data_IF_271975695521
#
_entry.id   IF_271975695521
#
_cell.length_a   1.000
_cell.length_b   1.000
_cell.length_c   1.000
_cell.angle_alpha   90.00
_cell.angle_beta   90.00
_cell.angle_gamma   90.00
#
_symmetry.space_group_name_H-M   'P 1'
#
loop_
_entity.id
_entity.type
_entity.pdbx_description
1 polymer ?
#
# COMPACT_ATOMS: atom_id res chain seq x y z
N UNK A 1 -61.01 50.35 -2.24
CA UNK A 1 -60.29 48.13 -2.53
C UNK A 1 -59.84 48.11 -3.99
N UNK A 2 -60.64 48.14 -5.06
CA UNK A 2 -60.37 47.43 -6.12
C UNK A 2 -59.21 47.65 -6.75
N UNK A 3 -58.76 49.03 -6.66
CA UNK A 3 -57.23 49.11 -7.24
C UNK A 3 -55.76 48.68 -6.11
N UNK A 4 -56.17 48.20 -5.60
CA UNK A 4 -54.96 47.85 -4.68
C UNK A 4 -54.57 46.15 -5.01
N UNK A 5 -55.92 45.40 -5.42
CA UNK A 5 -55.68 44.07 -5.00
C UNK A 5 -55.33 43.95 -6.75
N UNK A 6 -55.57 44.78 -7.98
CA UNK A 6 -54.78 44.56 -9.21
C UNK A 6 -53.43 45.05 -9.17
N UNK A 7 -53.13 45.74 -8.52
CA UNK A 7 -51.40 46.21 -8.75
C UNK A 7 -50.61 44.81 -7.59
N UNK A 8 -50.99 44.23 -6.82
CA UNK A 8 -50.53 42.97 -6.29
C UNK A 8 -51.09 41.69 -7.12
N UNK A 9 -51.83 41.81 -7.56
CA UNK A 9 -51.73 40.68 -8.84
C UNK A 9 -50.38 41.26 -9.82
N UNK A 10 -50.29 42.13 -10.07
CA UNK A 10 -49.23 42.33 -11.72
C UNK A 10 -47.87 42.22 -10.77
N UNK A 11 -47.72 42.42 -9.43
CA UNK A 11 -46.64 42.40 -9.12
C UNK A 11 -46.22 40.99 -9.06
N UNK A 12 -46.82 40.42 -8.60
CA UNK A 12 -47.03 38.78 -8.34
C UNK A 12 -46.82 37.72 -9.58
N UNK A 13 -47.59 38.12 -10.97
CA UNK A 13 -47.42 37.71 -12.37
C UNK A 13 -45.84 37.89 -12.94
N UNK A 14 -45.62 39.14 -12.78
CA UNK A 14 -44.08 39.73 -12.86
C UNK A 14 -43.15 39.03 -12.25
N UNK A 15 -43.17 38.63 -10.72
CA UNK A 15 -42.21 37.84 -10.31
C UNK A 15 -42.22 36.89 -11.15
N UNK A 16 -43.35 35.80 -11.29
CA UNK A 16 -43.70 34.42 -11.64
C UNK A 16 -42.79 34.64 -13.27
N UNK A 17 -43.18 35.87 -13.57
CA UNK A 17 -42.16 35.84 -15.12
C UNK A 17 -41.27 35.52 -15.28
N UNK A 18 -40.60 36.40 -14.19
CA UNK A 18 -39.02 36.57 -13.99
C UNK A 18 -38.24 35.51 -13.49
N UNK A 19 -39.19 34.68 -12.82
CA UNK A 19 -38.69 33.25 -12.19
C UNK A 19 -38.71 32.06 -12.87
N UNK A 20 -40.01 31.85 -14.03
CA UNK A 20 -39.88 31.68 -15.33
C UNK A 20 -38.41 31.58 -16.11
N UNK A 21 -38.52 32.91 -16.42
CA UNK A 21 -37.32 33.23 -17.09
C UNK A 21 -36.13 32.85 -16.89
N UNK A 22 -35.83 33.51 -15.67
CA UNK A 22 -34.38 32.67 -14.69
C UNK A 22 -33.94 31.60 -14.69
N UNK A 23 -35.09 30.45 -14.75
CA UNK A 23 -35.20 29.12 -14.58
C UNK A 23 -34.83 28.69 -16.25
N UNK A 24 -35.64 29.25 -16.70
CA UNK A 24 -35.09 28.72 -18.25
C UNK A 24 -34.10 28.87 -18.74
N UNK A 25 -33.48 30.37 -18.54
CA UNK A 25 -31.87 30.56 -18.91
C UNK A 25 -31.15 29.56 -18.12
N UNK A 26 -31.17 29.48 -16.44
CA UNK A 26 -30.22 28.33 -16.13
C UNK A 26 -30.60 26.92 -16.83
N UNK A 27 -31.45 26.39 -17.25
CA UNK A 27 -31.86 24.85 -18.04
C UNK A 27 -30.71 25.15 -19.10
N UNK A 28 -30.62 26.55 -19.84
CA UNK A 28 -30.40 26.68 -21.12
C UNK A 28 -28.52 26.58 -20.72
N UNK A 29 -28.12 27.82 -19.78
CA UNK A 29 -27.08 27.12 -19.74
C UNK A 29 -26.16 25.89 -19.23
N UNK A 30 -26.73 25.50 -18.52
CA UNK A 30 -26.79 23.84 -17.95
C UNK A 30 -26.70 23.03 -19.19
N UNK A 31 -27.35 23.12 -20.29
CA UNK A 31 -27.47 22.38 -21.49
C UNK A 31 -26.36 22.75 -22.27
N UNK A 32 -26.14 24.17 -22.61
CA UNK A 32 -24.89 24.76 -23.05
C UNK A 32 -23.55 24.08 -22.27
N UNK A 33 -23.81 24.02 -21.08
CA UNK A 33 -22.23 23.70 -20.53
C UNK A 33 -22.05 22.21 -20.54
N UNK A 34 -22.92 21.44 -20.81
CA UNK A 34 -23.07 19.92 -20.80
C UNK A 34 -22.70 19.81 -22.52
N UNK A 35 -22.69 20.63 -23.75
CA UNK A 35 -22.76 20.40 -25.03
C UNK A 35 -21.01 21.06 -24.91
N UNK A 36 -20.98 22.20 -24.34
CA UNK A 36 -19.01 22.56 -24.36
C UNK A 36 -18.32 21.70 -23.76
N UNK A 37 -18.50 20.78 -22.66
CA UNK A 37 -17.81 19.80 -21.96
C UNK A 37 -17.51 18.58 -22.93
N UNK A 38 -19.05 18.34 -23.43
CA UNK A 38 -18.60 17.42 -24.85
C UNK A 38 -17.72 17.34 -25.72
N UNK A 39 -17.62 18.66 -26.03
CA UNK A 39 -17.01 19.26 -27.11
C UNK A 39 -15.49 19.38 -27.02
N UNK A 40 -15.37 19.60 -25.51
CA UNK A 40 -13.87 20.20 -25.30
C UNK A 40 -13.31 18.65 -24.60
N UNK A 41 -13.83 17.80 -23.80
CA UNK A 41 -13.50 16.50 -23.36
C UNK A 41 -13.81 15.52 -24.67
N UNK A 42 -12.60 15.04 -25.37
CA UNK A 42 -13.01 13.98 -26.88
C UNK A 42 -13.68 13.38 -26.99
N UNK A 43 -14.38 12.94 -27.58
CA UNK A 43 -15.64 12.15 -28.14
C UNK A 43 -15.30 10.98 -27.93
N UNK A 44 -14.53 10.16 -27.37
CA UNK A 44 -14.07 8.75 -27.37
C UNK A 44 -14.17 8.34 -25.63
N UNK A 45 -14.98 9.12 -24.57
CA UNK A 45 -14.72 8.47 -23.07
C UNK A 45 -16.62 8.08 -22.65
N UNK A 46 -17.62 8.94 -23.80
CA UNK A 46 -19.49 8.54 -23.11
C UNK A 46 -19.67 7.85 -24.45
N UNK A 47 -20.39 6.80 -23.12
CA UNK A 47 -21.13 6.03 -24.39
C UNK A 47 -22.46 6.88 -25.12
N UNK A 48 -23.34 6.31 -25.92
CA UNK A 48 -24.57 7.13 -25.94
C UNK A 48 -25.52 7.17 -25.01
N UNK A 49 -26.68 8.34 -25.20
CA UNK A 49 -27.61 7.94 -23.71
C UNK A 49 -28.66 6.76 -23.71
N UNK A 50 -28.02 6.22 -24.48
CA UNK A 50 -28.91 5.32 -24.23
C UNK A 50 -27.95 3.61 -23.34
N UNK A 51 -26.58 4.01 -23.44
CA UNK A 51 -25.29 3.58 -22.83
C UNK A 51 -25.49 3.33 -21.46
N UNK A 52 -25.16 5.06 -21.54
CA UNK A 52 -25.18 5.40 -20.67
C UNK A 52 -26.71 5.74 -19.34
N UNK A 53 -27.89 5.00 -19.86
CA UNK A 53 -29.46 5.10 -19.02
C UNK A 53 -29.16 3.98 -18.39
N UNK A 54 -28.61 2.73 -19.41
CA UNK A 54 -27.99 1.67 -19.13
C UNK A 54 -27.12 0.96 -18.15
N UNK A 55 -26.36 1.67 -18.62
CA UNK A 55 -25.40 1.49 -17.05
C UNK A 55 -25.64 2.11 -15.64
N UNK A 56 -26.41 3.59 -15.75
CA UNK A 56 -27.35 3.62 -14.54
C UNK A 56 -28.12 2.85 -14.35
N UNK A 57 -29.09 2.10 -14.82
CA UNK A 57 -29.71 1.44 -14.46
C UNK A 57 -29.40 0.01 -13.79
N UNK A 58 -27.96 -0.22 -14.52
CA UNK A 58 -27.67 -1.53 -13.78
C UNK A 58 -26.44 -0.99 -12.50
N UNK A 59 -26.50 -0.11 -12.45
CA UNK A 59 -25.69 0.40 -11.40
C UNK A 59 -26.61 0.58 -9.75
N UNK A 60 -28.00 0.65 -10.45
CA UNK A 60 -28.82 1.45 -9.29
C UNK A 60 -29.86 0.29 -8.96
N UNK A 61 -29.94 -0.83 -9.34
CA UNK A 61 -30.85 -2.44 -9.90
C UNK A 61 -29.83 -3.39 -9.10
N UNK A 62 -29.00 -3.29 -9.82
CA UNK A 62 -28.29 -4.52 -9.51
C UNK A 62 -27.18 -4.36 -8.19
N UNK A 63 -27.19 -4.38 -7.11
CA UNK A 63 -26.44 -4.66 -6.21
C UNK A 63 -25.74 -3.45 -5.29
N UNK A 64 -26.80 -4.38 -3.69
CA UNK A 64 -25.77 -3.84 -2.71
C UNK A 64 -25.03 -4.70 -2.26
N UNK A 65 -23.46 -4.79 -2.18
CA UNK A 65 -22.65 -5.68 -2.04
C UNK A 65 -21.89 -6.42 -3.34
N UNK A 66 -21.02 -6.41 -3.97
CA UNK A 66 -20.08 -6.92 -4.39
C UNK A 66 -18.54 -7.00 -4.31
N UNK A 67 -18.06 -7.60 -3.20
CA UNK A 67 -16.63 -7.62 -3.17
C UNK A 67 -16.28 -8.15 -4.11
N UNK A 68 -15.00 -8.09 -4.56
CA UNK A 68 -13.95 -8.38 -5.43
C UNK A 68 -14.41 -9.52 -6.02
N UNK A 69 -14.53 -10.11 -7.50
CA UNK A 69 -14.43 -10.77 -7.93
C UNK A 69 -13.63 -10.55 -9.39
N UNK A 70 -12.76 -10.82 -9.56
CA UNK A 70 -11.88 -11.29 -10.73
C UNK A 70 -12.45 -11.81 -12.03
N UNK A 71 -12.74 -10.72 -12.66
CA UNK A 71 -13.36 -10.84 -14.03
C UNK A 71 -12.16 -11.14 -15.28
N UNK A 72 -11.80 -12.89 -15.19
CA UNK A 72 -11.43 -13.23 -16.62
C UNK A 72 -12.62 -13.56 -17.68
N UNK A 73 -12.38 -13.77 -18.56
CA UNK A 73 -13.29 -13.83 -19.75
C UNK A 73 -14.16 -12.57 -20.00
N UNK A 74 -13.44 -11.91 -21.36
CA UNK A 74 -14.24 -11.81 -22.46
C UNK A 74 -13.70 -11.00 -23.76
N UNK A 75 -12.35 -11.88 -24.38
CA UNK A 75 -12.05 -11.80 -26.10
C UNK A 75 -11.73 -13.04 -26.30
N UNK A 76 -12.54 -13.72 -27.10
CA UNK A 76 -12.03 -14.47 -28.06
C UNK A 76 -13.30 -14.46 -29.03
N UNK A 77 -13.56 -13.82 -29.92
CA UNK A 77 -13.71 -13.69 -31.57
C UNK A 77 -14.14 -12.69 -32.20
N UNK A 78 -13.40 -12.58 -33.62
CA UNK A 78 -13.31 -11.50 -34.26
C UNK A 78 -12.04 -11.08 -35.57
N UNK A 79 -11.83 -12.12 -36.20
CA UNK A 79 -10.77 -11.98 -37.19
C UNK A 79 -10.91 -10.92 -38.24
N UNK A 80 -10.11 -10.46 -38.46
CA UNK A 80 -9.68 -9.07 -39.46
C UNK A 80 -8.44 -8.53 -39.73
N UNK A 81 -7.95 -9.20 -40.69
CA UNK A 81 -6.69 -8.97 -41.24
C UNK A 81 -6.24 -7.34 -41.70
N UNK A 82 -5.18 -6.77 -41.06
CA UNK A 82 -4.10 -5.62 -41.41
C UNK A 82 -2.86 -5.95 -40.96
N UNK A 83 -2.06 -6.13 -42.30
CA UNK A 83 -0.41 -5.78 -41.90
C UNK A 83 -0.17 -4.36 -41.47
N UNK A 84 0.58 -4.26 -40.03
CA UNK A 84 1.76 -2.95 -39.70
C UNK A 84 2.71 -3.56 -39.23
N UNK A 85 3.64 -3.37 -39.27
CA UNK A 85 5.46 -3.88 -38.83
C UNK A 85 4.84 -3.95 -37.28
N UNK A 86 4.68 -5.50 -36.72
CA UNK A 86 4.82 -5.37 -35.17
C UNK A 86 5.97 -5.22 -34.47
N UNK A 87 5.95 -4.62 -33.50
CA UNK A 87 6.83 -4.68 -32.06
C UNK A 87 6.52 -6.15 -31.51
N UNK A 88 7.45 -7.61 -32.18
CA UNK A 88 6.66 -8.39 -31.17
C UNK A 88 6.70 -8.48 -29.73
N UNK A 89 5.65 -8.28 -29.16
CA UNK A 89 5.50 -8.60 -27.91
C UNK A 89 5.19 -9.67 -27.92
N UNK A 90 6.31 -10.63 -27.24
CA UNK A 90 6.33 -11.93 -26.60
C UNK A 90 5.00 -11.91 -26.03
N UNK A 91 3.86 -12.91 -26.47
CA UNK A 91 2.62 -12.91 -25.39
C UNK A 91 3.27 -14.17 -24.06
N UNK A 92 2.96 -14.20 -23.00
CA UNK A 92 2.99 -15.36 -22.15
C UNK A 92 2.11 -15.69 -22.63
N UNK A 93 1.84 -17.16 -23.74
CA UNK A 93 1.08 -17.64 -24.60
C UNK A 93 0.11 -19.26 -23.47
N UNK A 94 1.60 -19.13 -22.60
CA UNK A 94 1.29 -20.47 -21.27
C UNK A 94 0.05 -20.16 -20.31
N UNK A 95 -1.13 -21.05 -20.31
CA UNK A 95 -2.02 -20.33 -19.57
C UNK A 95 -2.08 -21.04 -18.02
N UNK A 96 -2.17 -20.05 -17.47
CA UNK A 96 -2.17 -20.16 -15.52
C UNK A 96 -2.50 -21.61 -15.38
N UNK A 97 -1.92 -22.12 -14.42
CA UNK A 97 -2.18 -23.73 -14.25
C UNK A 97 -3.47 -23.32 -13.34
N UNK A 98 -4.49 -24.94 -13.85
CA UNK A 98 -5.88 -24.51 -13.36
C UNK A 98 -5.65 -24.34 -11.80
N UNK A 99 -6.85 -23.63 -11.03
CA UNK A 99 -7.01 -23.43 -9.63
C UNK A 99 -6.61 -24.76 -8.99
N UNK A 100 -6.41 -24.77 -7.70
CA UNK A 100 -6.25 -26.31 -6.63
C UNK A 100 -7.76 -26.44 -6.24
N UNK A 101 -7.87 -27.94 -6.56
CA UNK A 101 -9.03 -28.37 -5.88
C UNK A 101 -9.00 -28.40 -4.04
N UNK A 102 -10.03 -28.36 -3.68
CA UNK A 102 -10.63 -29.22 -2.27
C UNK A 102 -9.51 -30.87 -2.20
N UNK A 103 -9.99 -31.24 -3.52
CA UNK A 103 -9.32 -32.75 -3.04
C UNK A 103 -7.85 -32.89 -3.31
N UNK A 104 -7.33 -31.98 -3.05
CA UNK A 104 -5.76 -32.17 -3.55
C UNK A 104 -4.71 -32.15 -2.50
N UNK A 105 -3.53 -32.45 -2.23
CA UNK A 105 -3.03 -32.30 -1.57
C UNK A 105 -2.75 -30.92 -0.77
N UNK A 106 -2.63 -30.44 0.52
CA UNK A 106 -2.30 -29.14 1.18
C UNK A 106 -1.23 -28.48 0.14
N UNK A 107 -1.56 -27.55 0.11
CA UNK A 107 -0.66 -26.51 -0.45
C UNK A 107 0.65 -26.03 0.28
N UNK A 108 2.18 -26.29 -0.23
CA UNK A 108 3.32 -25.86 0.08
C UNK A 108 4.01 -24.97 -0.57
N UNK A 109 4.70 -24.24 0.23
CA UNK A 109 6.02 -22.72 -0.08
C UNK A 109 7.16 -23.83 -1.49
N UNK A 110 7.33 -25.30 -1.01
CA UNK A 110 8.75 -26.22 -1.41
C UNK A 110 8.47 -27.38 -0.61
N UNK A 111 9.78 -27.93 -0.53
CA UNK A 111 10.62 -29.04 0.41
C UNK A 111 10.40 -28.46 1.56
N UNK A 112 9.86 -29.07 2.62
CA UNK A 112 10.32 -29.49 4.00
C UNK A 112 11.75 -28.93 4.62
N UNK A 113 11.94 -28.22 5.00
CA UNK A 113 13.04 -28.30 5.89
C UNK A 113 13.00 -27.85 7.01
N UNK A 114 14.02 -28.63 7.65
CA UNK A 114 14.21 -29.01 9.33
C UNK A 114 15.12 -28.44 9.91
N UNK A 115 16.28 -28.07 9.37
CA UNK A 115 17.54 -28.01 10.13
C UNK A 115 18.02 -26.72 9.28
N UNK A 116 17.30 -25.51 9.30
CA UNK A 116 17.76 -24.29 9.09
C UNK A 116 18.69 -23.90 9.57
N UNK A 117 17.86 -23.75 10.88
CA UNK A 117 18.91 -22.92 12.07
C UNK A 117 20.33 -23.71 12.02
N UNK A 118 20.74 -24.83 12.12
CA UNK A 118 21.94 -25.88 11.91
C UNK A 118 22.69 -25.59 10.71
N UNK A 119 21.91 -25.58 9.67
CA UNK A 119 22.58 -25.45 8.11
C UNK A 119 23.07 -23.80 8.15
N UNK A 120 22.37 -22.40 8.27
CA UNK A 120 22.54 -21.06 8.60
C UNK A 120 23.80 -20.94 9.86
N UNK A 121 23.45 -21.64 10.87
CA UNK A 121 24.78 -21.57 11.76
C UNK A 121 26.16 -22.14 10.90
N UNK A 122 26.40 -23.19 10.18
CA UNK A 122 27.28 -23.95 9.48
C UNK A 122 28.08 -23.09 8.30
N UNK A 123 26.85 -22.14 7.83
CA UNK A 123 27.26 -21.07 6.56
C UNK A 123 28.05 -19.72 7.47
N UNK A 124 27.36 -19.18 9.10
CA UNK A 124 28.00 -17.71 9.34
C UNK A 124 29.68 -18.66 9.92
N UNK A 125 30.30 -19.55 10.10
CA UNK A 125 31.04 -20.01 10.70
C UNK A 125 32.08 -20.38 9.42
N UNK A 126 31.33 -20.39 7.83
CA UNK A 126 32.36 -20.38 6.80
C UNK A 126 32.23 -18.62 6.21
N UNK A 127 31.65 -17.99 6.49
CA UNK A 127 31.55 -16.81 6.01
C UNK A 127 32.04 -15.23 7.24
N UNK A 128 32.65 -15.49 8.02
CA UNK A 128 32.81 -15.23 9.52
C UNK A 128 32.79 -13.39 8.82
N UNK A 129 33.14 -13.13 7.22
CA UNK A 129 33.24 -11.82 7.20
C UNK A 129 31.49 -11.11 6.83
N UNK A 130 30.95 -11.95 6.81
CA UNK A 130 29.26 -11.43 6.81
C UNK A 130 28.29 -11.64 8.36
N UNK A 131 28.59 -10.87 9.03
CA UNK A 131 27.92 -11.76 10.11
C UNK A 131 26.16 -10.70 10.32
N UNK A 132 25.66 -11.43 10.86
CA UNK A 132 23.81 -11.26 10.96
C UNK A 132 23.54 -9.70 11.66
N UNK A 133 24.86 -9.38 11.90
CA UNK A 133 24.75 -7.97 13.21
C UNK A 133 25.76 -7.23 12.39
N UNK A 134 25.27 -6.12 11.93
CA UNK A 134 25.98 -5.13 11.69
C UNK A 134 27.02 -4.67 13.05
N UNK A 135 26.36 -4.45 14.14
CA UNK A 135 27.03 -4.31 15.71
C UNK A 135 26.40 -4.87 16.37
N UNK A 136 26.63 -5.67 17.96
CA UNK A 136 25.88 -5.93 18.93
C UNK A 136 24.35 -5.66 18.62
N UNK A 137 24.20 -5.01 18.59
CA UNK A 137 22.49 -4.38 18.59
C UNK A 137 21.98 -4.15 17.06
N UNK A 138 22.59 -3.87 15.88
CA UNK A 138 21.52 -3.47 14.89
C UNK A 138 21.97 -4.30 14.08
N UNK A 139 20.54 -5.45 13.58
CA UNK A 139 20.69 -6.86 12.63
C UNK A 139 20.82 -6.12 11.19
N UNK A 140 21.57 -6.96 10.38
CA UNK A 140 21.63 -7.19 9.12
C UNK A 140 19.83 -6.99 8.54
N UNK A 141 19.21 -6.02 7.57
CA UNK A 141 18.20 -6.30 7.40
C UNK A 141 17.64 -6.30 6.10
N UNK A 142 17.43 -6.51 4.93
CA UNK A 142 16.48 -6.61 4.05
C UNK A 142 15.30 -6.18 3.76
N UNK A 143 14.98 -4.75 3.35
CA UNK A 143 13.73 -4.40 2.71
C UNK A 143 13.13 -5.40 1.49
N UNK A 144 11.85 -5.80 2.01
CA UNK A 144 11.61 -6.58 0.73
C UNK A 144 10.54 -5.76 0.46
N UNK A 145 9.81 -5.36 -0.70
CA UNK A 145 8.68 -5.00 -1.64
C UNK A 145 8.74 -5.55 -2.91
N UNK A 146 7.31 -5.37 -3.79
CA UNK A 146 7.01 -5.38 -4.96
C UNK A 146 5.60 -5.02 -5.31
N UNK A 147 5.82 -5.66 -7.18
CA UNK A 147 4.47 -4.94 -7.61
C UNK A 147 4.52 -6.09 -8.51
N UNK A 148 3.52 -5.86 -9.48
CA UNK A 148 2.42 -6.76 -10.33
C UNK A 148 3.77 -6.77 -11.27
N UNK A 149 3.85 -7.92 -12.24
CA UNK A 149 5.11 -7.86 -13.29
C UNK A 149 4.00 -7.28 -14.57
N UNK A 150 3.16 -7.07 -14.67
CA UNK A 150 2.35 -6.27 -15.15
C UNK A 150 2.18 -4.82 -15.03
N UNK A 151 2.43 -3.96 -16.72
CA UNK A 151 2.14 -2.61 -16.55
C UNK A 151 1.03 -2.53 -15.91
N UNK A 152 0.32 -1.59 -15.00
CA UNK A 152 -0.75 -0.78 -14.91
C UNK A 152 -1.51 -0.05 -15.05
N UNK A 153 -3.14 -0.88 -14.83
CA UNK A 153 -3.90 -0.67 -15.77
C UNK A 153 -4.28 1.22 -15.75
N UNK A 154 -3.69 1.59 -14.88
CA UNK A 154 -3.78 2.95 -15.13
C UNK A 154 -2.51 3.44 -15.08
N UNK A 155 -1.90 4.34 -16.26
CA UNK A 155 -0.92 4.31 -16.72
C UNK A 155 -0.01 5.74 -15.51
N UNK A 156 -0.87 6.27 -15.10
CA UNK A 156 -0.15 7.28 -13.82
C UNK A 156 0.32 6.32 -12.53
N UNK A 157 -0.45 5.05 -12.12
CA UNK A 157 -0.13 4.07 -11.35
C UNK A 157 1.40 3.96 -11.27
N UNK A 158 1.64 3.53 -12.30
CA UNK A 158 3.65 3.35 -12.76
C UNK A 158 4.01 3.91 -12.17
N UNK A 159 4.26 5.70 -12.26
CA UNK A 159 4.55 6.33 -11.38
C UNK A 159 4.52 6.51 -10.01
N UNK A 160 3.60 6.01 -9.32
CA UNK A 160 2.70 6.32 -7.89
C UNK A 160 3.76 5.22 -7.28
N UNK A 161 3.89 4.21 -8.21
CA UNK A 161 4.78 2.51 -7.63
C UNK A 161 6.39 3.40 -8.01
N UNK A 162 6.65 4.01 -9.05
CA UNK A 162 8.33 4.82 -9.02
C UNK A 162 8.39 5.47 -7.61
N UNK A 163 7.46 6.21 -7.29
CA UNK A 163 7.53 7.44 -6.07
C UNK A 163 7.89 6.42 -4.89
N UNK A 164 6.78 5.52 -4.77
CA UNK A 164 6.94 4.36 -3.50
C UNK A 164 8.30 4.20 -3.58
N UNK A 165 9.11 3.55 -4.37
CA UNK A 165 10.13 2.53 -4.28
C UNK A 165 11.40 3.50 -4.40
N UNK A 166 11.30 4.40 -4.62
CA UNK A 166 12.17 5.94 -4.60
C UNK A 166 12.42 5.98 -2.82
N UNK A 167 11.30 6.25 -2.08
CA UNK A 167 10.86 6.73 -0.65
C UNK A 167 11.31 5.84 -0.17
N UNK A 168 11.22 4.27 -0.60
CA UNK A 168 11.98 3.01 0.39
C UNK A 168 13.29 3.08 0.56
N UNK A 169 13.73 3.49 -0.90
CA UNK A 169 15.21 3.43 -1.32
C UNK A 169 16.19 4.78 -0.37
N UNK A 170 15.11 5.75 -0.14
CA UNK A 170 15.58 6.87 0.56
C UNK A 170 15.88 6.51 1.94
N UNK A 171 14.95 5.82 2.55
CA UNK A 171 15.25 5.47 4.09
C UNK A 171 15.67 3.92 3.82
N UNK A 172 16.15 3.36 3.35
CA UNK A 172 17.28 2.40 3.06
C UNK A 172 18.66 2.76 3.37
N UNK A 173 18.66 3.90 2.51
CA UNK A 173 19.96 5.05 2.26
C UNK A 173 20.23 5.43 3.54
N UNK A 174 19.54 5.80 4.15
CA UNK A 174 19.39 6.65 5.34
C UNK A 174 19.84 5.87 6.51
N UNK A 175 19.26 4.95 6.67
CA UNK A 175 19.28 3.54 8.02
C UNK A 175 20.53 2.66 6.67
N UNK A 176 21.29 2.52 5.95
CA UNK A 176 21.90 1.78 5.93
C UNK A 176 21.67 0.34 5.90
N UNK A 177 20.66 0.48 5.44
CA UNK A 177 19.56 -1.22 4.63
C UNK A 177 19.97 -1.41 3.77
N UNK A 178 19.56 -2.85 3.28
CA UNK A 178 19.93 -3.41 1.79
C UNK A 178 18.15 -3.21 1.37
N UNK A 179 17.81 -3.24 0.20
CA UNK A 179 16.38 -3.51 -0.51
C UNK A 179 16.45 -4.23 -1.43
N UNK A 180 15.42 -5.30 -1.71
CA UNK A 180 14.63 -5.93 -2.44
C UNK A 180 13.58 -5.65 -2.79
N UNK A 181 13.54 -5.10 -4.70
CA UNK A 181 12.16 -5.18 -5.62
C UNK A 181 12.11 -5.94 -6.12
N UNK A 182 10.65 -6.64 -6.13
CA UNK A 182 9.89 -8.05 -6.53
C UNK A 182 9.18 -7.40 -7.74
N UNK A 183 9.49 -8.41 -8.94
CA UNK A 183 8.54 -7.71 -9.92
C UNK A 183 7.80 -8.83 -10.52
N UNK A 184 8.45 -10.50 -10.16
CA UNK A 184 8.33 -11.59 -10.76
C UNK A 184 7.30 -12.32 -9.51
N UNK A 185 5.96 -12.81 -10.56
CA UNK A 185 5.26 -13.66 -10.00
C UNK A 185 5.53 -15.39 -9.62
N UNK A 186 6.29 -15.55 -8.47
CA UNK A 186 6.99 -16.70 -8.46
C UNK A 186 6.16 -18.03 -8.18
N UNK A 187 4.79 -17.79 -7.96
CA UNK A 187 4.00 -18.82 -8.14
C UNK A 187 2.56 -18.29 -8.40
N UNK A 188 2.24 -18.60 -9.36
CA UNK A 188 0.64 -18.70 -10.24
C UNK A 188 -0.68 -19.06 -8.81
N UNK A 189 -0.28 -19.49 -8.00
CA UNK A 189 -1.20 -20.15 -7.32
C UNK A 189 -1.77 -19.41 -6.48
N UNK A 190 -0.47 -18.00 -5.97
CA UNK A 190 -0.18 -17.63 -4.60
C UNK A 190 -0.20 -16.59 -5.31
N UNK A 191 -1.11 -15.96 -6.53
CA UNK A 191 -1.13 -14.24 -6.70
C UNK A 191 -1.70 -13.52 -6.01
N UNK A 192 -1.51 -12.02 -5.74
CA UNK A 192 -2.09 -10.80 -4.74
C UNK A 192 -1.63 -10.78 -3.69
N UNK A 193 -2.20 -10.44 -2.89
CA UNK A 193 -1.61 -9.94 -1.43
C UNK A 193 -1.16 -11.37 -1.23
N UNK A 194 -1.34 -12.71 -1.41
CA UNK A 194 -0.41 -14.04 -0.77
C UNK A 194 0.97 -14.13 -1.59
N UNK A 195 1.02 -13.53 -2.86
CA UNK A 195 2.30 -13.42 -3.35
C UNK A 195 3.86 -13.36 -2.58
N UNK A 196 3.69 -12.99 -1.78
CA UNK A 196 4.81 -12.47 -0.51
C UNK A 196 5.21 -13.34 -0.03
N UNK A 197 4.62 -14.90 0.11
CA UNK A 197 4.98 -15.75 0.83
C UNK A 197 6.02 -16.60 0.21
N UNK A 198 5.76 -16.86 -1.34
CA UNK A 198 6.74 -17.78 -1.96
C UNK A 198 8.19 -17.15 -1.91
N UNK A 199 7.83 -15.39 -1.95
CA UNK A 199 8.89 -14.64 -1.94
C UNK A 199 9.83 -14.41 -1.06
N UNK A 200 9.12 -14.57 0.45
CA UNK A 200 9.13 -14.14 1.93
C UNK A 200 10.74 -15.80 1.91
N UNK A 201 9.66 -17.13 1.60
CA UNK A 201 10.60 -17.86 2.23
C UNK A 201 12.01 -18.27 0.83
N UNK A 202 11.80 -17.71 -0.43
CA UNK A 202 13.09 -18.00 -1.24
C UNK A 202 14.07 -16.95 -0.79
N UNK A 203 13.62 -15.34 -0.32
CA UNK A 203 14.76 -14.49 0.13
C UNK A 203 15.58 -15.22 1.95
N UNK A 204 14.87 -16.29 2.27
CA UNK A 204 15.62 -16.40 3.51
C UNK A 204 16.09 -17.61 3.85
N UNK A 205 15.67 -18.35 2.29
CA UNK A 205 17.19 -19.65 2.04
C UNK A 205 17.71 -18.97 1.68
N UNK A 206 18.09 -17.51 0.50
CA UNK A 206 18.99 -17.60 -0.80
C UNK A 206 19.88 -16.38 0.01
N UNK A 207 19.66 -15.80 1.63
CA UNK A 207 20.04 -15.00 1.91
C UNK A 207 20.50 -15.27 3.69
N UNK A 208 21.42 -16.60 3.84
CA UNK A 208 21.71 -16.87 5.13
C UNK A 208 22.47 -15.60 5.95
N UNK A 209 22.89 -14.73 5.43
CA UNK A 209 23.27 -13.79 5.83
C UNK A 209 22.31 -12.47 6.84
N UNK A 210 21.23 -12.62 6.36
CA UNK A 210 20.38 -11.31 6.62
C UNK A 210 19.88 -12.09 7.74
N UNK A 211 19.70 -10.91 9.09
CA UNK A 211 18.69 -11.37 10.25
C UNK A 211 17.52 -11.19 10.18
N UNK A 212 16.89 -10.14 9.37
CA UNK A 212 15.66 -9.43 9.04
C UNK A 212 15.09 -9.68 8.22
N UNK A 213 14.21 -10.17 7.15
CA UNK A 213 13.38 -9.87 6.24
C UNK A 213 12.40 -8.67 7.11
N UNK A 214 12.18 -7.24 6.18
CA UNK A 214 11.03 -6.53 6.13
C UNK A 214 10.45 -6.10 5.24
N UNK A 215 9.65 -7.01 5.27
CA UNK A 215 8.28 -6.94 4.10
C UNK A 215 7.47 -5.71 4.40
N UNK A 216 7.38 -4.27 3.10
CA UNK A 216 7.15 -3.80 2.51
C UNK A 216 5.56 -3.61 1.93
N UNK A 217 4.47 -3.66 2.04
CA UNK A 217 3.89 -3.50 0.63
C UNK A 217 4.00 -2.39 -0.27
N UNK A 218 3.58 -2.16 -1.53
CA UNK A 218 3.96 -1.51 -2.76
C UNK A 218 3.34 0.02 -2.51
N UNK A 219 2.07 0.16 -1.44
CA UNK A 219 1.41 0.91 -1.19
C UNK A 219 1.60 1.73 0.26
N UNK A 220 2.93 1.16 0.59
CA UNK A 220 3.13 1.43 1.66
C UNK A 220 4.42 2.63 1.63
N UNK A 221 4.52 4.16 2.66
CA UNK A 221 5.59 4.69 2.07
C UNK A 221 6.14 5.13 3.70
N UNK A 222 7.29 5.19 3.78
CA UNK A 222 7.74 5.70 5.03
C UNK A 222 7.49 7.40 5.03
N UNK A 223 6.82 7.63 5.93
CA UNK A 223 6.54 9.22 6.64
C UNK A 223 7.54 9.84 7.28
N UNK A 224 8.17 9.08 8.47
CA UNK A 224 9.55 9.63 9.24
C UNK A 224 10.49 8.87 8.00
N UNK A 225 11.30 9.32 8.01
CA UNK A 225 13.14 9.24 7.27
C UNK A 225 14.12 9.34 8.57
N UNK A 226 13.35 9.70 9.60
CA UNK A 226 14.59 10.14 10.99
C UNK A 226 14.81 8.55 11.53
N UNK A 227 13.48 7.89 11.55
CA UNK A 227 13.30 7.39 12.62
C UNK A 227 13.96 5.81 12.57
N UNK A 228 14.65 5.24 13.61
CA UNK A 228 15.25 3.93 13.49
C UNK A 228 14.62 2.84 14.73
N UNK A 229 14.36 1.86 14.03
CA UNK A 229 13.31 1.12 14.37
C UNK A 229 14.26 0.55 16.19
N UNK A 230 13.73 0.65 17.21
CA UNK A 230 14.30 -0.17 18.15
C UNK A 230 14.52 -1.86 18.75
N UNK A 231 16.01 -1.89 18.08
CA UNK A 231 16.80 -3.54 17.60
C UNK A 231 16.59 -4.37 18.65
N UNK A 232 17.14 -3.24 19.76
CA UNK A 232 17.29 -4.30 21.27
C UNK A 232 15.96 -4.71 21.65
N UNK A 233 14.56 -4.10 21.45
CA UNK A 233 13.33 -4.62 22.06
C UNK A 233 12.90 -6.16 21.34
N UNK A 234 13.74 -6.15 19.73
CA UNK A 234 13.01 -7.19 19.08
C UNK A 234 14.06 -8.45 19.43
N UNK A 235 14.83 -8.51 19.95
CA UNK A 235 15.74 -9.41 20.32
C UNK A 235 15.37 -10.63 20.41
N UNK A 236 14.25 -10.87 21.14
CA UNK A 236 13.46 -12.11 21.70
C UNK A 236 12.61 -12.76 20.52
N UNK A 237 12.06 -12.13 19.62
CA UNK A 237 10.65 -12.16 18.67
C UNK A 237 11.37 -12.31 17.36
N UNK A 238 10.69 -13.07 16.66
CA UNK A 238 10.50 -13.97 15.41
C UNK A 238 9.92 -12.95 14.21
N UNK A 239 8.37 -12.84 14.62
CA UNK A 239 7.71 -12.02 13.65
C UNK A 239 7.30 -11.08 14.49
N UNK A 240 8.05 -9.43 13.84
CA UNK A 240 7.27 -7.75 14.35
C UNK A 240 6.68 -7.45 13.62
N UNK A 241 5.23 -7.22 13.77
CA UNK A 241 4.25 -6.46 12.98
C UNK A 241 3.16 -5.44 14.01
N UNK A 242 2.51 -4.62 13.33
CA UNK A 242 1.96 -3.64 13.72
C UNK A 242 0.65 -3.98 14.32
N UNK A 243 -0.36 -3.95 15.78
CA UNK A 243 -0.89 -5.06 16.43
C UNK A 243 -1.34 -4.46 17.43
N UNK A 244 -2.16 -4.79 18.27
CA UNK A 244 -2.99 -5.06 19.37
C UNK A 244 -3.00 -6.65 20.22
N UNK A 245 -2.87 -6.81 21.10
CA UNK A 245 -2.82 -8.25 21.72
C UNK A 245 -3.89 -8.48 21.77
N UNK A 246 -4.98 -7.37 22.82
CA UNK A 246 -6.17 -7.29 23.01
C UNK A 246 -7.13 -7.99 21.96
N UNK A 247 -7.00 -6.65 20.73
CA UNK A 247 -7.41 -7.35 19.11
C UNK A 247 -7.74 -8.62 18.61
N UNK A 248 -5.73 -8.75 18.61
CA UNK A 248 -5.72 -10.42 18.08
C UNK A 248 -6.16 -11.66 19.02
N UNK A 249 -5.64 -11.70 20.26
CA UNK A 249 -6.12 -13.19 20.98
C UNK A 249 -7.26 -12.77 21.68
N UNK A 250 -7.95 -11.81 21.90
CA UNK A 250 -9.32 -11.66 23.18
C UNK A 250 -10.18 -11.67 22.10
N UNK A 251 -10.13 -10.39 21.18
CA UNK A 251 -11.71 -9.78 20.52
C UNK A 251 -11.88 -11.18 19.07
N UNK A 252 -10.43 -11.44 18.52
CA UNK A 252 -10.36 -12.18 17.48
C UNK A 252 -10.71 -11.00 16.21
N UNK A 253 -10.61 -9.98 16.46
CA UNK A 253 -10.73 -8.80 15.88
C UNK A 253 -9.85 -9.18 14.23
N UNK A 254 -10.55 -8.93 13.02
CA UNK A 254 -9.52 -9.25 11.77
C UNK A 254 -8.68 -8.16 11.23
N UNK A 255 -8.84 -7.05 11.88
CA UNK A 255 -8.14 -5.52 11.82
C UNK A 255 -6.89 -5.63 13.23
N UNK A 256 -7.15 -6.55 13.83
CA UNK A 256 -6.14 -6.68 15.01
C UNK A 256 -4.57 -6.50 14.85
N UNK A 257 -4.11 -6.43 13.61
CA UNK A 257 -2.91 -6.66 13.28
C UNK A 257 -3.07 -5.94 11.13
N UNK A 258 -1.80 -5.80 10.88
CA UNK A 258 -1.90 -5.37 9.49
C UNK A 258 -0.49 -6.26 9.32
N UNK A 259 -0.56 -6.53 7.96
CA UNK A 259 0.54 -7.83 7.25
C UNK A 259 1.07 -6.46 5.99
N UNK A 260 1.15 -5.61 6.38
CA UNK A 260 1.33 -4.57 4.87
C UNK A 260 2.78 -4.41 5.55
N UNK A 261 3.16 -4.57 6.56
CA UNK A 261 4.98 -4.18 7.20
C UNK A 261 5.31 -4.81 8.36
N UNK A 262 5.96 -5.49 7.93
CA UNK A 262 6.41 -6.66 9.07
C UNK A 262 7.34 -6.78 9.13
N UNK A 263 8.04 -7.51 10.20
CA UNK A 263 9.55 -8.22 10.31
C UNK A 263 9.54 -9.77 10.49
N UNK A 264 10.57 -10.29 9.83
CA UNK A 264 10.22 -11.65 9.99
C UNK A 264 12.05 -12.39 9.75
N UNK A 265 12.24 -12.73 11.31
CA UNK A 265 13.86 -13.15 11.44
C UNK A 265 14.26 -14.33 10.53
N UNK A 266 14.99 -14.41 10.17
CA UNK A 266 15.46 -15.91 9.13
C UNK A 266 16.06 -16.97 10.06
N UNK A 267 14.84 -18.03 10.64
CA UNK A 267 15.32 -18.82 11.05
C UNK A 267 14.03 -19.86 11.25
N UNK A 268 14.15 -21.59 11.77
CA UNK A 268 13.18 -22.22 11.32
C UNK A 268 12.11 -22.05 11.38
N UNK A 269 11.63 -21.40 12.58
CA UNK A 269 10.73 -20.89 12.99
C UNK A 269 10.07 -19.96 12.03
N UNK A 270 10.50 -19.35 11.43
CA UNK A 270 10.07 -18.56 10.28
C UNK A 270 9.30 -19.55 8.80
N UNK A 271 10.03 -20.44 8.90
CA UNK A 271 10.17 -21.48 7.57
C UNK A 271 8.77 -22.24 8.47
N UNK A 272 8.44 -22.50 9.43
CA UNK A 272 7.21 -23.45 9.64
C UNK A 272 6.41 -22.41 9.68
N UNK A 273 6.62 -21.58 10.11
CA UNK A 273 5.36 -20.10 9.67
C UNK A 273 4.64 -20.03 8.76
N UNK A 274 5.65 -19.86 7.61
CA UNK A 274 5.11 -19.75 5.76
C UNK A 274 4.71 -20.90 5.57
N UNK A 275 4.84 -21.81 6.14
CA UNK A 275 4.20 -23.49 6.03
C UNK A 275 2.94 -23.62 6.81
N UNK A 276 2.78 -23.09 7.75
CA UNK A 276 1.56 -22.73 8.45
C UNK A 276 0.73 -21.96 7.25
N UNK A 277 1.11 -20.45 7.25
CA UNK A 277 0.22 -19.28 6.69
C UNK A 277 -0.11 -19.98 5.22
N UNK A 278 0.85 -20.07 4.29
CA UNK A 278 0.33 -20.51 2.85
C UNK A 278 -0.83 -21.27 2.76
N UNK A 279 -1.14 -22.33 3.65
CA UNK A 279 -2.43 -23.39 2.60
C UNK A 279 -3.84 -22.52 2.32
N UNK A 280 -3.90 -21.54 3.38
CA UNK A 280 -4.95 -20.72 2.84
C UNK A 280 -5.29 -19.68 1.61
N UNK A 281 -4.14 -19.67 1.05
CA UNK A 281 -3.37 -18.46 -0.38
C UNK A 281 -3.78 -19.29 -1.55
N UNK A 282 -3.70 -20.18 -2.13
CA UNK A 282 -3.87 -21.08 -3.55
C UNK A 282 -5.48 -20.62 -4.01
N UNK A 283 -5.42 -19.53 -4.97
CA UNK A 283 -7.01 -19.13 -6.10
C UNK A 283 -7.76 -20.46 -5.93
N UNK A 284 -8.98 -19.92 -6.32
CA UNK A 284 -10.09 -20.52 -6.42
C UNK A 284 -10.94 -21.38 -5.09
N UNK A 285 -11.22 -22.25 -5.18
CA UNK A 285 -11.99 -23.10 -4.14
C UNK A 285 -11.38 -22.94 -2.40
N UNK A 286 -9.77 -23.43 -2.64
CA UNK A 286 -9.64 -23.41 -1.16
C UNK A 286 -9.35 -21.78 -0.48
N UNK A 287 -9.24 -20.69 -1.37
CA UNK A 287 -9.05 -19.75 -1.02
C UNK A 287 -10.40 -19.40 -0.51
N UNK A 288 -11.28 -19.67 -0.85
CA UNK A 288 -13.21 -19.29 -1.27
C UNK A 288 -13.53 -19.82 0.39
N UNK A 289 -13.37 -21.35 0.32
CA UNK A 289 -13.48 -21.68 1.58
C UNK A 289 -13.09 -21.42 2.75
N UNK A 290 -11.27 -21.79 2.60
CA UNK A 290 -10.65 -20.47 3.62
C UNK A 290 -10.99 -19.53 4.03
N UNK A 291 -11.72 -18.74 3.34
CA UNK A 291 -12.46 -17.68 3.76
C UNK A 291 -13.50 -17.82 4.56
N UNK A 292 -14.69 -18.82 4.05
CA UNK A 292 -15.60 -18.90 4.90
C UNK A 292 -15.36 -19.50 6.47
N UNK A 293 -14.33 -19.96 6.62
CA UNK A 293 -13.71 -20.06 7.81
C UNK A 293 -13.39 -18.98 8.59
N UNK A 294 -12.85 -18.27 8.00
CA UNK A 294 -12.06 -16.97 8.56
C UNK A 294 -13.09 -15.87 8.75
N UNK A 295 -14.61 -15.73 7.83
CA UNK A 295 -15.78 -14.74 8.20
C UNK A 295 -16.33 -15.19 9.82
N UNK A 296 -16.14 -16.76 9.48
CA UNK A 296 -17.16 -17.44 10.80
C UNK A 296 -16.30 -17.19 12.06
N UNK A 297 -15.03 -17.56 11.70
CA UNK A 297 -14.28 -17.11 13.43
C UNK A 297 -13.77 -15.66 13.65
N UNK A 298 -13.31 -14.57 12.66
CA UNK A 298 -12.74 -13.41 13.13
C UNK A 298 -14.18 -12.53 13.15
N UNK A 299 -14.19 -11.59 14.17
CA UNK A 299 -14.96 -10.41 14.66
C UNK A 299 -15.00 -9.44 13.44
N UNK A 300 -16.39 -8.79 12.75
CA UNK A 300 -16.45 -7.88 12.12
C UNK A 300 -15.73 -7.71 10.57
N UNK A 301 -15.17 -9.21 10.40
CA UNK A 301 -15.00 -9.92 9.01
C UNK A 301 -15.99 -9.69 8.28
N UNK A 302 -16.01 -9.13 6.67
CA UNK A 302 -16.84 -9.27 5.77
C UNK A 302 -16.79 -10.40 5.20
N UNK A 303 -17.82 -10.90 4.13
CA UNK A 303 -17.87 -12.30 3.64
C UNK A 303 -16.56 -12.06 2.27
N UNK A 304 -15.55 -12.39 2.00
CA UNK A 304 -14.87 -12.69 0.77
C UNK A 304 -13.87 -13.50 0.96
N UNK A 305 -12.99 -14.11 -0.35
CA UNK A 305 -12.11 -14.85 0.27
C UNK A 305 -10.76 -14.57 0.75
N UNK A 306 -9.67 -15.96 1.79
CA UNK A 306 -8.60 -15.40 2.41
C UNK A 306 -8.16 -14.74 2.00
N UNK A 307 -7.59 -13.66 2.97
CA UNK A 307 -6.90 -12.76 2.64
C UNK A 307 -5.66 -13.17 3.46
N UNK A 308 -4.49 -12.52 3.55
CA UNK A 308 -2.85 -12.79 4.02
C UNK A 308 -3.10 -12.58 5.48
N UNK A 309 -3.80 -11.11 6.05
CA UNK A 309 -4.18 -10.16 7.45
C UNK A 309 -4.93 -11.26 8.13
N UNK A 310 -6.73 -11.71 7.67
CA UNK A 310 -6.99 -12.62 8.44
C UNK A 310 -6.92 -13.93 8.94
N UNK A 311 -5.89 -14.37 7.73
CA UNK A 311 -5.52 -15.67 7.56
C UNK A 311 -4.28 -15.64 8.68
N UNK A 312 -3.63 -14.58 9.05
CA UNK A 312 -2.63 -14.65 9.98
C UNK A 312 -3.05 -14.20 11.52
N UNK A 313 -4.44 -13.69 11.18
CA UNK A 313 -4.80 -12.93 13.15
C UNK A 313 -5.63 -14.44 13.83
N UNK A 314 -5.67 -15.32 12.39
CA UNK A 314 -6.39 -16.52 12.68
C UNK A 314 -5.54 -17.56 13.41
N UNK A 315 -4.78 -17.74 12.49
CA UNK A 315 -3.23 -18.70 13.23
C UNK A 315 -3.18 -18.23 14.54
N UNK A 316 -2.84 -16.82 14.93
CA UNK A 316 -2.21 -16.58 15.98
C UNK A 316 -3.30 -16.46 17.02
N UNK A 317 -4.24 -16.62 16.79
CA UNK A 317 -5.50 -16.69 17.66
C UNK A 317 -5.93 -18.14 18.25
N UNK A 318 -5.53 -18.72 16.74
CA UNK A 318 -6.04 -20.29 17.16
C UNK A 318 -4.94 -21.20 17.90
N UNK A 319 -3.66 -20.83 17.75
CA UNK A 319 -2.55 -21.63 17.75
C UNK A 319 -1.75 -21.05 18.50
N UNK A 320 -1.64 -19.81 19.60
CA UNK A 320 -1.77 -19.16 20.72
C UNK A 320 -0.23 -19.66 21.29
N UNK A 321 -0.31 -20.95 21.81
CA UNK A 321 0.87 -21.43 22.14
C UNK A 321 1.97 -22.03 21.73
N UNK A 322 1.76 -22.03 20.64
CA UNK A 322 2.87 -22.26 19.58
C UNK A 322 3.41 -21.19 19.03
N UNK A 323 2.92 -20.33 18.47
CA UNK A 323 3.29 -19.11 18.13
C UNK A 323 3.84 -18.03 18.86
N UNK A 324 3.09 -17.54 20.00
CA UNK A 324 2.47 -16.28 20.15
C UNK A 324 3.93 -15.73 21.21
N UNK A 325 4.78 -16.59 21.65
CA UNK A 325 5.71 -16.42 22.35
C UNK A 325 7.07 -15.76 21.61
N UNK A 326 7.29 -15.67 20.42
CA UNK A 326 7.80 -15.41 19.03
C UNK A 326 7.64 -14.69 18.16
N UNK A 327 6.02 -13.76 18.60
CA UNK A 327 5.15 -12.69 17.82
C UNK A 327 5.52 -11.48 18.72
N UNK A 328 5.88 -10.24 18.56
CA UNK A 328 5.50 -8.99 18.45
C UNK A 328 4.71 -8.24 18.01
N UNK A 329 3.46 -7.56 19.08
CA UNK A 329 2.61 -6.25 18.29
C UNK A 329 2.88 -5.50 18.38
N UNK A 330 3.53 -4.76 18.20
CA UNK A 330 4.16 -3.56 17.98
C UNK A 330 3.00 -2.59 17.76
N UNK A 331 2.70 -1.61 18.70
CA UNK A 331 1.69 -0.24 18.94
C UNK A 331 2.47 0.87 19.63
N UNK A 332 3.73 1.22 20.21
CA UNK A 332 4.51 1.80 20.37
C UNK A 332 5.07 2.90 18.98
N UNK A 333 4.66 2.59 17.94
CA UNK A 333 5.09 3.51 16.86
C UNK A 333 4.19 3.28 15.60
N UNK A 334 4.26 3.60 14.62
CA UNK A 334 3.63 3.33 13.12
C UNK A 334 4.32 2.73 12.31
N UNK A 335 4.55 1.37 12.79
CA UNK A 335 4.93 0.04 11.94
C UNK A 335 4.35 0.05 10.69
N UNK A 336 2.81 0.30 11.12
CA UNK A 336 1.79 0.63 9.97
C UNK A 336 1.22 1.61 10.38
N UNK A 337 0.50 2.48 9.40
CA UNK A 337 -0.25 3.44 9.47
C UNK A 337 -1.25 3.88 8.66
N UNK A 338 -2.70 4.00 9.09
CA UNK A 338 -3.83 3.78 8.04
C UNK A 338 -3.70 5.30 7.57
N UNK A 339 -3.57 5.69 6.08
CA UNK A 339 -3.29 6.59 5.36
C UNK A 339 -5.04 7.38 5.14
N UNK A 340 -6.13 7.07 6.16
CA UNK A 340 -7.08 7.95 5.74
C UNK A 340 -7.21 8.64 7.50
N UNK A 341 -6.35 8.44 8.16
CA UNK A 341 -6.30 9.15 9.34
C UNK A 341 -5.08 9.93 9.44
N UNK A 342 -4.19 9.75 8.76
CA UNK A 342 -2.65 10.50 8.69
C UNK A 342 -2.60 11.27 8.22
N UNK A 343 -2.99 11.39 6.33
CA UNK A 343 -2.34 12.29 5.43
C UNK A 343 -3.37 13.88 5.65
N UNK A 344 -4.62 13.82 6.32
CA UNK A 344 -5.40 14.95 6.22
C UNK A 344 -4.79 15.69 7.52
N UNK A 345 -3.37 15.24 8.58
CA UNK A 345 -2.92 15.74 9.53
C UNK A 345 -1.73 16.60 9.26
N UNK A 346 -0.67 16.27 8.35
CA UNK A 346 0.71 16.47 7.89
C UNK A 346 1.20 17.56 8.06
N UNK A 347 0.05 18.65 7.71
CA UNK A 347 0.29 20.22 7.87
C UNK A 347 0.27 20.10 9.24
N UNK A 348 -0.36 19.84 10.48
CA UNK A 348 -0.57 20.10 11.45
C UNK A 348 1.04 19.30 12.25
N UNK A 349 1.50 18.32 11.41
CA UNK A 349 2.39 17.48 12.36
C UNK A 349 3.81 18.30 11.43
N UNK A 350 3.80 18.71 10.09
CA UNK A 350 5.06 20.03 9.99
C UNK A 350 4.87 20.96 10.75
N UNK A 351 4.34 21.58 11.41
CA UNK A 351 4.17 22.85 12.34
C UNK A 351 4.26 22.48 13.94
N UNK A 352 4.31 21.12 14.05
CA UNK A 352 3.93 20.92 15.47
C UNK A 352 5.18 19.89 16.47
N UNK A 353 5.17 19.12 15.42
CA UNK A 353 6.25 18.50 15.38
C UNK A 353 7.72 18.18 14.42
N UNK A 354 8.18 17.16 14.76
CA UNK A 354 9.73 16.91 13.31
C UNK A 354 9.99 15.15 13.47
N UNK A 355 10.51 14.95 12.79
CA UNK A 355 10.94 13.55 12.14
C UNK A 355 11.83 13.15 13.38
N UNK A 356 11.80 11.63 13.26
CA UNK A 356 12.34 10.96 14.58
C UNK A 356 11.27 10.17 15.67
N UNK A 357 10.02 10.14 15.44
CA UNK A 357 9.11 9.97 16.47
C UNK A 357 8.70 8.77 16.10
N UNK A 358 8.50 8.75 14.96
CA UNK A 358 7.88 6.89 14.60
C UNK A 358 6.55 6.89 14.84
N UNK A 359 5.77 7.55 15.99
CA UNK A 359 4.27 7.55 16.79
C UNK A 359 3.48 8.49 16.05
N UNK A 360 2.11 8.77 16.95
CA UNK A 360 1.33 9.74 16.03
C UNK A 360 1.09 10.99 16.12
N UNK A 361 2.07 11.46 16.08
CA UNK A 361 2.45 12.72 16.26
C UNK A 361 3.48 12.74 15.13
N UNK A 362 4.23 11.98 14.89
CA UNK A 362 5.41 11.53 13.15
C UNK A 362 4.99 10.34 12.68
N UNK A 363 4.48 9.84 11.94
CA UNK A 363 4.30 8.28 12.29
C UNK A 363 5.39 7.55 10.99
N UNK A 364 6.19 6.49 11.30
CA UNK A 364 6.92 6.20 10.40
C UNK A 364 6.49 5.66 9.03
N UNK A 365 5.18 4.92 9.14
CA UNK A 365 4.61 4.19 7.72
C UNK A 365 3.29 4.96 7.66
N UNK A 366 3.07 5.17 6.70
CA UNK A 366 1.67 5.61 6.13
C UNK A 366 1.36 4.76 4.92
N UNK A 367 0.20 4.16 4.70
CA UNK A 367 -0.23 2.92 4.22
C UNK A 367 -0.81 2.66 3.59
N UNK A 368 -1.74 3.31 2.14
CA UNK A 368 -2.67 3.13 1.43
C UNK A 368 -3.80 1.82 1.47
N UNK A 369 -3.91 1.46 2.47
CA UNK A 369 -4.93 0.13 2.44
C UNK A 369 -6.18 0.55 1.35
N UNK A 370 -6.37 -0.24 0.72
CA UNK A 370 -8.06 0.01 0.41
C UNK A 370 -7.65 0.57 -1.15
N UNK A 371 -6.47 1.42 -1.40
CA UNK A 371 -6.27 2.41 -2.58
C UNK A 371 -5.02 1.04 -3.43
N UNK A 372 -6.06 1.36 -4.83
CA UNK A 372 -5.34 0.46 -6.43
C UNK A 372 -4.88 1.53 -6.42
N UNK A 373 -3.86 1.86 -6.92
CA UNK A 373 -3.27 3.33 -7.72
C UNK A 373 -2.95 2.48 -9.37
N UNK A 374 -3.04 1.32 -9.23
CA UNK A 374 -2.19 0.91 -11.04
C UNK A 374 -4.17 -0.09 -11.45
N UNK A 375 -5.06 -0.24 -10.78
CA UNK A 375 -6.08 -0.79 -11.07
C UNK A 375 -7.15 0.18 -11.66
N UNK A 376 -8.24 0.21 -11.91
CA UNK A 376 -9.99 0.61 -12.47
C UNK A 376 -10.28 0.94 -11.01
N UNK A 377 -10.41 0.24 -10.18
CA UNK A 377 -11.20 0.01 -9.18
C UNK A 377 -10.28 -0.26 -7.73
N UNK A 378 -10.98 0.22 -6.89
CA UNK A 378 -10.56 -0.16 -5.60
C UNK A 378 -12.00 0.52 -4.57
N UNK A 379 -11.40 0.19 -3.07
CA UNK A 379 -11.98 0.62 -2.26
C UNK A 379 -12.48 2.21 -2.00
N UNK A 380 -11.51 3.20 -2.68
CA UNK A 380 -11.97 4.33 -2.86
C UNK A 380 -11.39 5.03 -4.08
N UNK A 381 -12.15 6.23 -4.26
CA UNK A 381 -11.68 6.78 -5.83
C UNK A 381 -10.43 6.81 -6.25
N UNK A 382 -9.87 7.19 -7.04
CA UNK A 382 -8.48 6.43 -7.34
C UNK A 382 -7.95 7.80 -7.83
N UNK A 383 -8.64 8.64 -8.08
CA UNK A 383 -8.03 9.88 -8.29
C UNK A 383 -7.64 10.47 -6.69
N UNK A 384 -8.74 9.91 -5.38
CA UNK A 384 -8.49 10.40 -4.18
C UNK A 384 -7.26 9.46 -3.94
N UNK A 385 -6.91 8.81 -3.76
CA UNK A 385 -5.51 7.64 -3.75
C UNK A 385 -4.71 8.47 -4.35
N UNK A 386 -4.70 8.61 -5.40
CA UNK A 386 -2.84 9.48 -6.02
C UNK A 386 -3.09 10.15 -5.72
N UNK A 387 -4.14 11.43 -5.04
CA UNK A 387 -3.75 12.61 -4.76
C UNK A 387 -3.30 12.53 -3.07
N UNK A 388 -3.58 12.12 -2.05
CA UNK A 388 -3.13 11.68 -0.97
C UNK A 388 -2.01 10.66 -0.72
N UNK A 389 -1.33 9.97 -2.05
CA UNK A 389 0.02 9.42 -2.14
C UNK A 389 0.85 10.67 -2.66
N UNK A 390 0.36 11.20 -3.42
CA UNK A 390 1.59 12.89 -3.92
C UNK A 390 1.64 13.43 -2.44
N UNK A 391 0.88 13.69 -1.81
CA UNK A 391 1.05 14.04 -0.37
C UNK A 391 1.72 13.43 0.57
N UNK A 392 2.07 12.40 1.14
CA UNK A 392 2.72 11.36 1.77
C UNK A 392 3.85 11.12 1.35
N UNK A 393 4.09 11.13 0.06
CA UNK A 393 5.47 11.24 -0.95
C UNK A 393 5.84 12.44 -0.67
N UNK A 394 5.73 13.85 -1.04
CA UNK A 394 6.05 14.55 -0.78
C UNK A 394 6.24 14.68 1.03
N UNK A 395 5.58 14.58 2.09
CA UNK A 395 5.78 14.70 3.26
C UNK A 395 7.73 13.77 3.51
N UNK A 396 7.26 12.60 3.02
CA UNK A 396 8.68 11.83 3.47
C UNK A 396 9.93 12.53 2.47
N UNK A 397 9.63 13.05 1.51
CA UNK A 397 10.37 13.16 0.54
C UNK A 397 11.41 14.91 0.93
N UNK A 398 10.29 15.93 1.42
CA UNK A 398 10.98 17.16 1.76
C UNK A 398 12.31 16.90 3.18
N UNK A 399 12.10 15.68 3.77
CA UNK A 399 13.05 15.19 4.64
C UNK A 399 14.44 15.14 3.63
N UNK A 400 14.72 14.73 2.99
CA UNK A 400 14.91 13.96 1.85
C UNK A 400 15.80 15.35 1.29
N UNK A 401 15.36 15.93 0.40
CA UNK A 401 14.99 17.38 0.10
C UNK A 401 16.15 18.70 0.80
N UNK A 402 15.60 18.60 2.39
CA UNK A 402 16.13 19.38 3.04
C UNK A 402 17.80 19.33 3.09
N UNK A 403 18.21 18.35 2.70
CA UNK A 403 19.82 17.56 2.83
C UNK A 403 20.33 18.72 2.17
N UNK A 404 20.05 18.93 0.66
CA UNK A 404 20.35 19.50 -0.34
C UNK A 404 19.40 21.00 -0.69
N UNK A 405 19.12 21.33 0.75
CA UNK A 405 18.16 22.58 0.48
C UNK A 405 17.02 23.20 -0.13
N UNK A 406 16.50 21.82 -0.22
CA UNK A 406 15.19 22.43 -1.24
C UNK A 406 13.92 21.48 -0.38
N UNK A 407 12.75 21.88 -0.68
CA UNK A 407 11.54 21.41 -0.51
C UNK A 407 10.27 21.77 -1.43
N UNK A 408 9.56 20.80 -0.90
CA UNK A 408 8.00 20.96 -1.82
C UNK A 408 7.75 22.71 -1.73
N UNK A 409 7.02 23.33 -3.25
CA UNK A 409 6.53 24.67 -2.35
C UNK A 409 4.92 24.13 -1.24
N UNK A 410 4.58 22.79 -1.43
CA UNK A 410 3.00 22.75 -0.55
C UNK A 410 3.23 20.47 -0.55
N UNK A 411 2.89 20.31 -0.11
CA UNK A 411 2.70 18.90 0.00
C UNK A 411 1.59 18.68 -1.54
N UNK A 412 1.06 18.93 -1.97
CA UNK A 412 0.39 18.42 -3.14
C UNK A 412 1.04 18.93 -4.25
N UNK A 413 2.12 19.53 -4.64
CA UNK A 413 3.12 20.33 -5.66
C UNK A 413 4.13 19.60 -5.57
N UNK A 414 4.14 19.50 -7.22
CA UNK A 414 5.48 19.27 -7.70
C UNK A 414 6.58 19.59 -8.11
N UNK A 415 6.21 21.38 -7.41
CA UNK A 415 6.93 21.97 -7.79
C UNK A 415 8.34 21.95 -6.39
N UNK A 416 9.38 22.54 -6.40
CA UNK A 416 10.52 22.58 -4.84
C UNK A 416 10.17 24.27 -5.67
N UNK A 417 10.44 24.66 -3.77
CA UNK A 417 11.41 25.83 -3.52
C UNK A 417 13.10 25.62 -3.06
N UNK A 418 13.72 26.68 -2.92
CA UNK A 418 15.39 26.46 -2.69
C UNK A 418 14.58 27.41 -0.89
N UNK A 419 15.48 26.55 0.29
CA UNK A 419 15.37 26.92 1.66
C UNK A 419 16.83 27.45 2.05
N UNK A 420 17.17 27.03 0.99
CA UNK A 420 19.11 27.10 2.02
C UNK A 420 19.67 27.97 0.59
N UNK A 421 20.59 29.09 0.64
CA UNK A 421 21.21 29.52 -0.23
C UNK A 421 22.43 28.43 -0.63
N UNK A 422 23.00 28.89 -1.65
CA UNK A 422 24.55 28.16 -2.37
C UNK A 422 25.11 29.19 -1.79
N UNK A 423 26.79 28.54 -1.10
CA UNK A 423 27.74 29.19 -0.59
C UNK A 423 29.15 28.04 -1.17
N UNK A 424 29.90 29.22 -1.10
CA UNK A 424 31.30 28.98 -1.72
C UNK A 424 31.90 27.45 -0.71
N UNK A 425 31.37 27.77 0.90
CA UNK A 425 31.96 26.92 1.52
C UNK A 425 30.91 26.29 2.28
N UNK A 426 30.12 25.21 1.65
CA UNK A 426 29.12 24.65 2.09
C UNK A 426 28.88 23.84 3.75
N UNK A 427 30.26 23.05 3.71
CA UNK A 427 30.34 22.48 4.91
C UNK A 427 30.78 23.39 6.10
N UNK A 428 30.62 24.23 5.90
CA UNK A 428 30.93 25.44 7.23
C UNK A 428 29.54 25.95 7.69
N UNK A 429 28.49 25.73 7.03
CA UNK A 429 26.99 25.71 7.47
C UNK A 429 26.16 24.98 8.57
N UNK A 430 26.44 24.77 9.88
CA UNK A 430 25.99 23.83 10.40
C UNK A 430 24.58 24.15 10.61
N UNK A 431 23.95 24.83 10.49
CA UNK A 431 22.70 25.35 11.28
C UNK A 431 20.94 25.10 10.22
N UNK A 432 21.38 24.68 9.37
CA UNK A 432 20.29 24.34 8.02
C UNK A 432 20.47 23.16 7.41
N UNK A 433 21.48 22.03 8.11
CA UNK A 433 21.76 21.36 6.79
C UNK A 433 20.58 19.77 7.27
N UNK A 434 19.37 19.90 7.56
CA UNK A 434 18.30 18.98 7.67
C UNK A 434 18.36 17.85 8.87
N UNK A 435 18.26 17.35 9.67
CA UNK A 435 17.90 15.66 10.50
C UNK A 435 18.72 15.13 10.16
N UNK A 436 18.72 14.73 8.65
CA UNK A 436 19.07 13.18 8.12
C UNK A 436 20.47 13.51 7.62
N UNK A 437 21.10 14.98 7.42
CA UNK A 437 22.52 15.12 7.24
C UNK A 437 23.64 14.39 8.52
N UNK A 438 24.46 13.47 8.19
CA UNK A 438 25.26 12.72 8.75
C UNK A 438 25.96 13.74 10.03
N UNK A 439 26.01 15.16 9.73
CA UNK A 439 26.68 15.87 10.73
C UNK A 439 25.68 16.17 12.08
N UNK A 440 24.17 15.83 11.85
CA UNK A 440 22.82 16.42 12.88
C UNK A 440 23.16 14.80 13.64
N UNK A 441 23.52 13.55 12.40
CA UNK A 441 23.24 12.06 13.17
C UNK A 441 24.89 12.19 14.63
N UNK A 442 25.79 12.74 14.11
CA UNK A 442 26.87 12.74 14.69
C UNK A 442 26.63 13.74 16.27
N UNK A 443 25.80 14.63 16.21
CA UNK A 443 25.71 15.39 17.38
C UNK A 443 24.64 14.91 18.39
N UNK A 444 23.73 13.92 17.92
CA UNK A 444 22.51 12.90 18.85
C UNK A 444 23.47 12.29 19.73
N UNK A 445 24.51 11.69 19.77
CA UNK A 445 24.82 10.70 20.03
C UNK A 445 25.80 11.27 21.55
N UNK A 446 26.07 12.38 21.80
CA UNK A 446 26.83 12.95 22.43
C UNK A 446 26.07 13.86 23.89
N UNK A 447 24.88 13.58 23.55
CA UNK A 447 24.11 14.33 24.48
C UNK A 447 23.26 13.42 25.51
N UNK A 448 23.58 12.28 26.03
CA UNK A 448 23.48 11.71 27.00
C UNK A 448 23.98 11.50 28.23
#
# INVERSE_FOLDING_TARGET
MWVAERVVGERRMREIQRFARNAKLTVVCLLLTVVVLRGTVGAGKFGTPQQDLIELRHRFISHPHRALAEHHDALSRGGGSSSSSGRVVERDDEPDPPPRSLRDPPYTLGPKISDWDEQRAAWHRRHPETPPFLNDVKPRVLLVTGSSPKPCENPVGDHYLLKSIKNKMDYCRVHGLEIFYNMALLDAEMAGFWAKLPLLRALLLAHPEIEFLWWMDSDAMFSDMAFELPWERYGPYNLIMHGWDEMVYDDKNWIGLNTGSFLLRNCQWSLDFLDTWAPMGPKGPVRIEAGKVLTKYLKDRPVFEADDQSAMVYILATEREKWGDKVYLENGYYLHGYWGILVDRYEEMLENYHPGLGDHRWPLVTHFVGCKPCGKFGDYPVERCLKQMERAFNFGDNQILQMYGFTHKSLGSRKVKRIRNETSNPLDVKDELGLLHPAFKAMKTTST
#
